data_IF_603193181928
#
_entry.id   IF_603193181928
#
_cell.length_a   1.000
_cell.length_b   1.000
_cell.length_c   1.000
_cell.angle_alpha   90.00
_cell.angle_beta   90.00
_cell.angle_gamma   90.00
#
_symmetry.space_group_name_H-M   'P 1'
#
loop_
_entity.id
_entity.type
_entity.pdbx_description
1 polymer ?
#
# COMPACT_ATOMS: atom_id res chain seq x y z
N UNK A 1 -55.90 25.16 -15.15
CA UNK A 1 -54.80 25.93 -14.44
C UNK A 1 -54.19 25.08 -13.19
N UNK A 2 -53.75 24.14 -13.13
CA UNK A 2 -53.58 23.00 -12.04
C UNK A 2 -52.69 22.21 -12.07
N UNK A 3 -51.11 22.66 -12.70
CA UNK A 3 -50.27 22.15 -13.12
C UNK A 3 -48.94 23.32 -13.60
N UNK A 4 -48.77 23.72 -12.30
CA UNK A 4 -47.80 24.58 -12.33
C UNK A 4 -47.69 25.52 -10.82
N UNK A 5 -47.74 24.52 -9.62
CA UNK A 5 -46.72 25.07 -8.44
C UNK A 5 -46.25 23.68 -7.35
N UNK A 6 -45.61 22.52 -8.58
CA UNK A 6 -45.24 21.10 -7.62
C UNK A 6 -43.62 21.22 -8.47
N UNK A 7 -42.99 22.28 -9.21
CA UNK A 7 -41.59 21.70 -9.56
C UNK A 7 -40.55 23.01 -9.56
N UNK A 8 -41.17 24.02 -8.05
CA UNK A 8 -39.88 24.88 -7.28
C UNK A 8 -39.55 24.46 -6.54
N UNK A 9 -39.93 23.63 -5.25
CA UNK A 9 -38.91 22.97 -3.87
C UNK A 9 -38.40 21.45 -4.17
N UNK A 10 -38.41 21.15 -5.59
CA UNK A 10 -37.61 20.00 -5.84
C UNK A 10 -36.19 20.30 -6.35
N UNK A 11 -35.86 21.35 -6.52
CA UNK A 11 -34.37 22.67 -7.09
C UNK A 11 -33.84 23.28 -6.06
N UNK A 12 -34.52 23.06 -4.39
CA UNK A 12 -32.93 24.04 -3.54
C UNK A 12 -32.81 23.09 -2.65
N UNK A 13 -32.53 21.45 -3.00
CA UNK A 13 -31.82 20.30 -2.01
C UNK A 13 -31.05 19.61 -3.42
N UNK A 14 -31.00 20.07 -4.23
CA UNK A 14 -29.84 19.36 -5.15
C UNK A 14 -28.58 19.88 -5.52
N UNK A 15 -28.31 20.31 -4.78
CA UNK A 15 -26.76 20.96 -4.98
C UNK A 15 -25.65 21.38 -3.59
N UNK A 16 -25.84 20.82 -2.35
CA UNK A 16 -24.54 20.44 -1.07
C UNK A 16 -23.85 20.11 -2.71
N UNK A 17 -22.99 20.56 -3.34
CA UNK A 17 -21.75 20.00 -3.08
C UNK A 17 -21.06 19.82 -2.34
N UNK A 18 -20.84 18.56 -1.69
CA UNK A 18 -20.44 17.78 -0.77
C UNK A 18 -18.33 18.48 -1.52
N UNK A 19 -18.01 19.98 -1.57
CA UNK A 19 -16.67 19.95 -2.15
C UNK A 19 -16.16 18.84 -1.35
N UNK A 20 -15.10 17.85 -1.71
CA UNK A 20 -14.40 16.78 -1.11
C UNK A 20 -13.29 17.95 -0.32
N UNK A 21 -13.42 18.01 0.78
CA UNK A 21 -12.27 18.60 1.74
C UNK A 21 -11.43 18.70 0.82
N UNK A 22 -10.75 20.13 -0.34
CA UNK A 22 -9.50 19.48 -0.29
C UNK A 22 -8.44 19.44 1.00
N UNK A 23 -7.66 18.20 0.53
CA UNK A 23 -6.76 17.17 1.33
C UNK A 23 -5.71 18.28 2.39
N UNK A 24 -6.31 19.21 3.52
CA UNK A 24 -5.48 19.81 4.05
C UNK A 24 -3.79 19.85 3.48
N UNK A 25 -2.95 20.59 3.51
CA UNK A 25 -1.77 20.91 3.18
C UNK A 25 -1.13 20.54 4.13
N UNK A 26 -0.52 19.15 3.85
CA UNK A 26 0.40 18.64 5.26
C UNK A 26 1.56 18.44 4.69
N UNK A 27 2.62 17.96 5.39
CA UNK A 27 4.00 17.49 5.15
C UNK A 27 4.31 16.38 5.84
N UNK A 28 4.73 15.58 5.23
CA UNK A 28 4.77 13.81 5.80
C UNK A 28 5.98 13.57 6.34
N UNK A 29 6.49 12.61 7.73
CA UNK A 29 7.61 13.14 8.12
C UNK A 29 7.45 11.18 8.25
N UNK A 30 7.82 10.51 7.44
CA UNK A 30 7.66 9.14 7.59
C UNK A 30 8.92 8.45 8.60
N UNK A 31 9.47 9.01 8.70
CA UNK A 31 10.35 8.44 9.86
C UNK A 31 10.18 8.75 11.36
N UNK A 32 9.79 9.78 10.98
CA UNK A 32 8.55 10.03 12.27
C UNK A 32 7.33 9.72 12.78
N UNK A 33 6.87 9.17 11.64
CA UNK A 33 5.21 8.48 11.76
C UNK A 33 4.17 9.42 12.02
N UNK A 34 4.15 10.70 11.89
CA UNK A 34 3.61 11.98 11.94
C UNK A 34 3.55 13.18 10.47
N UNK A 35 2.33 13.36 10.21
CA UNK A 35 2.28 14.53 9.39
C UNK A 35 2.19 15.89 10.32
N UNK A 36 2.67 16.87 9.53
CA UNK A 36 2.16 18.61 10.04
C UNK A 36 1.25 19.09 9.21
N UNK A 37 0.43 20.03 9.67
CA UNK A 37 -0.32 21.06 9.08
C UNK A 37 -0.30 22.59 9.91
N UNK A 38 -0.31 23.58 9.12
CA UNK A 38 0.59 24.80 9.86
C UNK A 38 -0.82 25.18 10.41
N UNK A 39 -0.83 25.93 11.17
CA UNK A 39 -2.05 26.28 12.28
C UNK A 39 -2.86 27.47 11.28
N UNK A 40 -2.16 28.23 10.36
CA UNK A 40 -2.83 29.08 9.47
C UNK A 40 -4.14 28.63 8.42
N UNK A 41 -3.23 27.16 7.74
CA UNK A 41 -4.04 26.36 6.94
C UNK A 41 -4.70 25.55 7.60
N UNK A 42 -5.17 24.96 8.57
CA UNK A 42 -5.77 24.61 9.67
C UNK A 42 -6.63 25.73 10.09
N UNK A 43 -6.62 26.81 10.18
CA UNK A 43 -8.14 27.56 10.38
C UNK A 43 -8.48 28.01 9.28
N UNK A 44 -7.86 27.98 8.57
CA UNK A 44 -8.67 28.35 6.59
C UNK A 44 -9.68 27.03 6.63
N UNK A 45 -9.31 25.60 6.58
CA UNK A 45 -10.07 24.83 6.37
C UNK A 45 -11.54 24.73 7.19
N UNK A 46 -11.33 24.93 8.54
CA UNK A 46 -12.15 24.93 9.16
C UNK A 46 -13.00 25.94 9.12
N UNK A 47 -12.92 27.35 8.85
CA UNK A 47 -13.87 28.40 8.41
C UNK A 47 -14.48 27.79 6.78
N UNK A 48 -13.85 27.31 5.73
CA UNK A 48 -14.33 26.75 4.51
C UNK A 48 -15.41 25.50 4.69
N UNK A 49 -15.17 24.54 6.03
CA UNK A 49 -15.72 23.43 6.19
C UNK A 49 -17.26 24.44 6.67
N UNK A 50 -17.15 25.44 7.37
CA UNK A 50 -17.99 25.63 8.21
C UNK A 50 -18.09 25.56 9.68
N UNK A 51 -17.11 24.64 10.22
CA UNK A 51 -16.50 24.09 11.51
C UNK A 51 -15.89 25.06 12.36
N UNK A 52 -16.25 25.48 13.63
CA UNK A 52 -16.13 25.89 14.89
C UNK A 52 -14.12 26.01 15.25
N UNK A 53 -13.68 27.42 14.98
CA UNK A 53 -12.72 27.12 15.06
C UNK A 53 -12.37 27.44 16.30
N UNK A 54 -11.61 26.36 16.77
CA UNK A 54 -10.82 26.33 18.20
C UNK A 54 -9.98 27.75 18.36
N UNK A 55 -10.37 28.07 19.87
CA UNK A 55 -9.64 29.39 20.14
C UNK A 55 -8.05 28.74 21.33
N UNK A 56 -7.13 29.12 19.83
CA UNK A 56 -5.25 28.89 19.89
C UNK A 56 -5.02 29.37 21.13
N UNK A 57 -3.91 29.16 22.12
CA UNK A 57 -3.15 30.31 22.68
C UNK A 57 -2.44 31.11 22.31
N UNK A 58 -2.19 32.28 22.57
CA UNK A 58 -1.03 33.37 22.71
C UNK A 58 -0.32 32.88 21.91
N UNK A 59 0.50 33.64 20.57
CA UNK A 59 1.66 33.21 20.22
C UNK A 59 1.67 31.42 19.37
N UNK A 60 0.61 31.25 19.48
CA UNK A 60 0.89 29.54 18.80
C UNK A 60 0.86 29.74 17.00
N UNK A 61 0.94 31.06 16.33
CA UNK A 61 0.47 31.10 15.16
C UNK A 61 1.68 30.47 14.13
N UNK A 62 2.78 30.10 14.78
CA UNK A 62 3.96 29.44 14.13
C UNK A 62 4.19 28.16 14.71
N UNK A 63 3.62 27.80 15.11
CA UNK A 63 3.03 26.15 15.60
C UNK A 63 2.62 25.84 14.31
N UNK A 64 3.24 23.74 14.39
CA UNK A 64 2.82 23.39 13.88
C UNK A 64 2.04 22.16 14.06
N UNK A 65 0.65 21.66 14.10
CA UNK A 65 0.15 20.77 14.03
C UNK A 65 -0.15 19.82 13.90
N UNK A 66 0.19 18.51 14.69
CA UNK A 66 0.16 16.84 14.94
C UNK A 66 -1.00 16.29 13.70
N UNK A 67 -0.90 16.00 13.10
CA UNK A 67 -1.55 14.84 12.25
C UNK A 67 -1.52 13.31 12.21
N UNK A 68 -1.78 12.35 13.17
CA UNK A 68 -1.49 11.49 12.99
C UNK A 68 -2.30 10.46 11.87
N UNK A 69 -1.84 9.45 11.24
CA UNK A 69 -2.41 8.80 10.90
C UNK A 69 -3.40 7.32 11.77
N UNK A 70 -4.68 8.08 11.48
CA UNK A 70 -5.51 7.00 12.16
C UNK A 70 -6.38 6.35 11.42
N UNK A 71 -6.13 5.23 11.81
CA UNK A 71 -7.17 4.33 11.01
C UNK A 71 -7.79 3.68 11.25
N UNK A 72 -9.80 3.68 11.14
CA UNK A 72 -10.49 2.92 11.60
C UNK A 72 -11.10 1.73 11.39
N UNK A 73 -10.56 0.66 12.30
CA UNK A 73 -10.93 -0.67 11.78
C UNK A 73 -12.24 -0.90 11.45
N UNK A 74 -12.68 -1.79 10.62
CA UNK A 74 -13.87 -2.02 9.80
C UNK A 74 -14.90 -2.67 10.98
N UNK A 75 -14.16 -3.13 12.04
CA UNK A 75 -14.89 -4.06 13.10
C UNK A 75 -15.59 -3.21 14.45
N UNK A 76 -14.61 -2.14 14.61
CA UNK A 76 -15.30 -0.90 15.62
C UNK A 76 -14.76 0.25 14.80
N UNK A 77 -15.86 0.92 15.02
CA UNK A 77 -15.72 2.69 14.58
C UNK A 77 -15.26 3.29 15.35
N UNK A 78 -15.52 2.95 16.70
CA UNK A 78 -14.88 3.52 17.54
C UNK A 78 -13.52 3.01 18.56
N UNK A 79 -12.69 2.06 17.64
CA UNK A 79 -11.28 1.58 17.67
C UNK A 79 -10.46 2.52 16.46
N UNK A 80 -10.04 3.59 17.05
CA UNK A 80 -8.74 4.36 16.28
C UNK A 80 -7.44 2.98 16.11
N UNK A 81 -6.83 2.15 15.59
CA UNK A 81 -6.00 1.64 15.70
C UNK A 81 -4.74 2.57 15.03
N UNK A 82 -3.82 3.56 16.19
CA UNK A 82 -2.50 4.39 15.92
C UNK A 82 -1.89 2.98 15.09
N UNK A 83 -0.90 3.46 14.15
CA UNK A 83 -0.21 2.34 13.19
C UNK A 83 0.91 2.58 14.07
N UNK A 84 2.05 1.41 14.34
CA UNK A 84 3.26 1.34 15.28
C UNK A 84 4.28 1.87 14.02
N UNK A 85 4.22 3.34 14.93
CA UNK A 85 5.19 4.40 14.10
C UNK A 85 6.39 4.60 15.71
N UNK A 86 6.75 5.69 15.31
CA UNK A 86 7.88 6.41 16.53
C UNK A 86 7.03 6.96 17.23
N UNK A 87 6.26 7.88 16.50
CA UNK A 87 5.02 9.23 17.45
C UNK A 87 4.05 8.20 17.98
N UNK A 88 3.40 6.83 17.86
CA UNK A 88 2.26 6.63 18.48
C UNK A 88 2.77 5.76 19.47
N UNK A 89 3.99 5.27 19.60
CA UNK A 89 4.99 4.81 21.04
C UNK A 89 5.19 6.00 21.81
N UNK A 90 4.74 7.00 21.29
CA UNK A 90 5.56 8.23 22.46
C UNK A 90 4.16 8.41 22.62
N UNK A 91 4.05 9.71 23.18
CA UNK A 91 3.10 10.70 23.88
C UNK A 91 2.30 11.59 23.24
N UNK A 92 3.31 11.28 22.20
CA UNK A 92 2.53 12.70 20.73
C UNK A 92 0.85 12.30 20.55
N UNK A 93 0.37 13.26 20.48
CA UNK A 93 -1.17 13.02 20.36
C UNK A 93 -1.37 13.77 18.81
N UNK A 94 -2.51 13.43 18.47
CA UNK A 94 -3.43 14.15 17.36
C UNK A 94 -3.48 15.75 18.11
N UNK A 95 -3.27 16.68 17.15
CA UNK A 95 -3.21 17.60 17.19
C UNK A 95 -3.14 18.18 18.11
N UNK A 96 -1.76 18.07 18.44
CA UNK A 96 -0.58 18.70 19.38
C UNK A 96 -0.64 19.76 18.73
N UNK A 97 0.06 21.00 18.96
CA UNK A 97 0.74 21.91 18.80
C UNK A 97 1.92 21.71 19.03
N UNK A 98 3.04 21.33 17.70
CA UNK A 98 4.55 21.73 18.49
C UNK A 98 4.99 23.17 18.39
N UNK A 99 5.59 23.35 19.68
CA UNK A 99 6.53 24.94 19.58
C UNK A 99 7.68 25.25 19.67
N UNK A 100 7.98 23.81 20.53
CA UNK A 100 9.51 24.07 20.35
C UNK A 100 10.22 22.66 19.85
N UNK A 101 11.38 22.31 19.00
CA UNK A 101 11.67 21.19 18.37
C UNK A 101 13.22 21.24 18.96
N UNK A 102 13.54 20.03 19.82
CA UNK A 102 14.93 20.24 20.17
C UNK A 102 15.55 21.24 21.01
N UNK A 103 14.53 21.86 21.73
CA UNK A 103 15.03 23.23 22.66
C UNK A 103 15.22 24.51 21.93
N UNK A 104 15.01 24.79 20.24
CA UNK A 104 14.84 25.52 19.12
C UNK A 104 13.11 25.61 19.28
N UNK A 105 12.86 26.90 19.78
CA UNK A 105 11.19 27.84 19.50
C UNK A 105 11.20 28.04 17.95
N UNK A 106 10.21 27.77 17.60
CA UNK A 106 9.64 27.82 16.06
C UNK A 106 9.23 29.57 15.98
N UNK A 107 10.11 29.78 15.50
CA UNK A 107 10.00 31.67 14.61
C UNK A 107 8.89 31.48 13.47
N UNK A 108 8.73 30.65 12.86
CA UNK A 108 8.24 30.41 11.51
C UNK A 108 7.69 28.95 11.71
N UNK A 109 6.25 28.50 10.93
CA UNK A 109 6.08 26.61 10.53
C UNK A 109 7.04 26.44 9.48
N UNK A 110 7.77 27.26 8.26
CA UNK A 110 8.97 26.40 7.99
C UNK A 110 10.38 26.30 8.99
N UNK A 111 10.43 26.98 9.80
CA UNK A 111 11.71 26.75 10.38
C UNK A 111 10.97 24.92 11.27
N UNK A 112 10.17 24.86 11.36
CA UNK A 112 9.57 23.83 11.92
C UNK A 112 9.91 22.43 11.22
N UNK A 113 9.22 22.55 10.01
CA UNK A 113 9.54 21.99 8.75
C UNK A 113 11.34 21.48 8.53
N UNK A 114 11.57 22.59 8.14
CA UNK A 114 13.50 22.25 8.22
C UNK A 114 13.80 21.71 9.36
N UNK A 115 13.47 21.43 10.23
CA UNK A 115 13.93 21.48 11.81
C UNK A 115 13.36 19.93 11.81
N UNK A 116 12.05 19.45 10.93
CA UNK A 116 11.97 17.79 11.20
C UNK A 116 12.41 17.10 9.98
N UNK A 117 12.51 17.35 8.94
CA UNK A 117 13.10 16.93 7.75
C UNK A 117 14.46 16.61 7.75
N UNK A 118 14.97 17.18 9.03
CA UNK A 118 16.66 16.82 9.26
C UNK A 118 16.87 15.47 10.22
N UNK A 119 15.57 15.33 10.79
CA UNK A 119 15.50 14.37 11.91
C UNK A 119 15.16 12.68 11.31
N UNK A 120 16.08 11.83 11.74
CA UNK A 120 16.02 10.63 11.07
C UNK A 120 15.51 9.71 12.25
N UNK A 121 15.40 8.71 11.62
CA UNK A 121 14.54 7.51 12.59
C UNK A 121 15.65 7.25 13.83
N UNK A 122 16.73 7.42 13.66
CA UNK A 122 18.45 7.31 14.61
C UNK A 122 18.17 8.22 15.71
N UNK A 123 17.74 9.11 15.26
CA UNK A 123 17.97 10.54 16.49
C UNK A 123 16.91 10.49 17.06
N UNK A 124 17.19 11.19 18.86
CA UNK A 124 16.16 11.42 19.74
C UNK A 124 15.56 12.75 18.81
N UNK A 125 14.37 12.72 19.41
CA UNK A 125 13.67 14.20 19.38
C UNK A 125 12.54 14.37 20.48
N UNK A 126 13.13 15.51 20.61
CA UNK A 126 12.36 16.13 21.84
C UNK A 126 11.21 17.10 21.74
N UNK A 127 10.23 17.30 21.62
CA UNK A 127 9.31 17.89 21.50
C UNK A 127 8.78 19.12 22.58
N UNK A 128 8.65 20.23 22.96
CA UNK A 128 7.78 20.73 23.79
C UNK A 128 5.89 21.41 22.97
N UNK A 129 5.44 20.26 23.29
CA UNK A 129 3.99 20.69 22.41
C UNK A 129 2.81 20.97 23.78
N UNK A 130 1.55 22.07 22.54
CA UNK A 130 0.60 22.41 23.65
C UNK A 130 -0.47 21.73 23.49
N UNK A 131 -1.19 21.00 23.70
CA UNK A 131 -2.14 20.10 23.85
C UNK A 131 -3.40 20.49 24.70
N UNK A 132 -4.38 20.35 23.85
CA UNK A 132 -6.10 20.98 24.22
C UNK A 132 -6.41 19.87 25.68
N UNK A 133 -6.89 20.17 26.57
CA UNK A 133 -7.29 19.17 27.44
C UNK A 133 -8.92 20.13 28.19
N UNK A 134 -9.67 19.62 26.95
CA UNK A 134 -11.16 20.13 27.46
C UNK A 134 -11.25 21.48 27.37
N UNK A 135 -11.32 21.96 27.65
CA UNK A 135 -11.46 24.37 27.75
C UNK A 135 -9.89 24.81 27.98
N UNK A 136 -9.05 24.16 28.46
CA UNK A 136 -7.66 24.29 28.59
C UNK A 136 -6.62 24.10 27.71
N UNK A 137 -5.35 24.50 28.01
CA UNK A 137 -4.32 24.56 26.96
C UNK A 137 -3.23 24.46 27.92
N UNK A 138 -2.01 22.72 28.24
CA UNK A 138 -1.22 22.52 28.65
C UNK A 138 0.10 22.36 27.89
N UNK A 139 1.46 22.69 28.52
CA UNK A 139 2.52 22.61 27.51
C UNK A 139 2.76 21.28 28.40
N UNK A 140 3.39 20.11 27.42
CA UNK A 140 3.67 19.10 27.37
C UNK A 140 5.17 18.79 26.65
N UNK A 141 6.18 18.19 27.11
CA UNK A 141 7.42 17.85 27.17
C UNK A 141 7.46 16.70 26.03
N UNK A 142 7.27 16.29 24.89
CA UNK A 142 6.81 14.68 24.37
C UNK A 142 8.67 14.39 24.01
N UNK A 143 9.13 12.82 24.12
CA UNK A 143 10.46 12.36 23.75
C UNK A 143 10.02 11.14 22.42
N UNK A 144 10.07 11.61 21.59
CA UNK A 144 10.49 10.32 20.86
C UNK A 144 11.46 9.42 20.76
N UNK A 145 11.62 8.40 21.35
CA UNK A 145 12.83 7.49 21.41
C UNK A 145 13.78 7.15 20.25
N UNK A 146 14.85 7.16 19.73
CA UNK A 146 15.41 6.80 18.41
C UNK A 146 14.85 5.18 18.68
N UNK A 147 15.05 4.68 16.69
CA UNK A 147 14.77 3.47 16.78
C UNK A 147 15.24 2.60 16.22
N UNK A 148 15.49 1.55 15.87
CA UNK A 148 16.99 0.91 15.57
C UNK A 148 16.08 0.55 13.77
N UNK A 149 17.67 0.04 12.93
CA UNK A 149 17.31 -0.48 11.49
C UNK A 149 16.34 -1.12 10.66
N UNK A 150 16.06 -1.99 11.77
CA UNK A 150 15.04 -3.51 11.41
C UNK A 150 13.75 -3.44 11.68
N UNK A 151 13.60 -2.29 13.05
CA UNK A 151 12.39 -2.12 13.58
C UNK A 151 11.42 -0.75 12.98
N UNK A 152 12.60 0.11 12.13
CA UNK A 152 12.38 0.91 11.31
C UNK A 152 11.70 0.46 10.10
N UNK A 153 12.59 -0.62 9.44
CA UNK A 153 11.94 -1.59 8.53
C UNK A 153 10.71 -2.45 8.62
N UNK A 154 10.50 -3.03 9.96
CA UNK A 154 9.28 -3.33 10.01
C UNK A 154 8.45 -2.39 10.01
N UNK A 155 8.32 -1.06 10.89
CA UNK A 155 7.28 -0.18 10.50
C UNK A 155 6.83 -0.13 9.36
N UNK A 156 7.75 -0.15 8.32
CA UNK A 156 7.14 0.07 6.63
C UNK A 156 6.56 -0.71 6.22
N UNK A 157 6.01 -2.15 6.90
CA UNK A 157 6.22 -3.31 6.42
C UNK A 157 4.07 -3.72 7.13
N UNK A 158 3.29 -3.75 6.07
CA UNK A 158 1.94 -4.40 6.55
C UNK A 158 1.78 -5.73 6.17
N UNK A 159 1.27 -6.37 7.30
CA UNK A 159 0.50 -7.58 7.07
C UNK A 159 -1.15 -7.68 6.70
N UNK A 160 -1.16 -8.00 5.49
CA UNK A 160 -2.62 -8.24 5.02
C UNK A 160 -2.74 -9.73 5.10
N UNK A 161 -3.98 -10.44 5.48
CA UNK A 161 -4.61 -11.65 5.64
C UNK A 161 -5.46 -11.90 4.24
N UNK A 162 -5.51 -12.57 3.05
CA UNK A 162 -5.85 -12.80 2.13
C UNK A 162 -5.59 -14.11 1.49
N UNK A 163 -6.25 -14.51 0.76
CA UNK A 163 -6.98 -16.12 0.07
C UNK A 163 -5.51 -16.02 -0.95
N UNK A 164 -4.83 -17.28 -1.30
CA UNK A 164 -3.48 -17.16 -1.89
C UNK A 164 -4.31 -18.00 -3.17
N UNK A 165 -3.38 -18.22 -4.32
CA UNK A 165 -3.81 -18.66 -5.27
C UNK A 165 -4.79 -20.45 -5.39
N UNK A 166 -4.34 -21.14 -3.89
CA UNK A 166 -4.38 -22.02 -3.66
C UNK A 166 -5.84 -22.18 -3.27
N UNK A 167 -6.12 -20.76 -2.62
CA UNK A 167 -7.74 -20.21 -1.77
C UNK A 167 -7.38 -20.76 -0.49
N UNK A 168 -5.90 -20.82 -0.09
CA UNK A 168 -5.63 -20.96 1.52
C UNK A 168 -5.34 -19.65 2.35
N UNK A 169 -6.11 -19.24 3.49
CA UNK A 169 -5.29 -18.40 3.98
C UNK A 169 -4.18 -17.83 4.44
N UNK A 170 -3.54 -17.07 4.01
CA UNK A 170 -2.54 -16.66 3.75
C UNK A 170 -1.93 -15.41 4.67
N UNK A 171 -0.99 -14.81 5.21
CA UNK A 171 -0.54 -13.33 5.34
C UNK A 171 0.52 -12.52 4.59
N UNK A 172 0.20 -11.44 3.87
CA UNK A 172 1.05 -11.23 2.87
C UNK A 172 1.65 -9.87 3.34
N UNK A 173 2.99 -9.75 3.79
CA UNK A 173 3.54 -8.81 4.26
C UNK A 173 4.33 -8.11 3.24
N UNK A 174 3.75 -6.56 2.52
CA UNK A 174 3.77 -6.09 1.75
C UNK A 174 4.42 -4.81 2.34
N UNK A 175 5.08 -3.82 1.49
CA UNK A 175 5.26 -2.54 2.03
C UNK A 175 3.91 -1.78 2.15
N UNK A 176 3.91 -0.79 2.49
CA UNK A 176 3.02 -0.17 3.10
C UNK A 176 2.59 1.12 1.60
N UNK A 177 3.26 0.94 1.49
CA UNK A 177 3.18 2.23 0.00
C UNK A 177 3.06 1.64 -1.26
N UNK A 178 3.02 0.36 -1.25
CA UNK A 178 3.00 -0.58 -2.07
C UNK A 178 1.43 -0.30 -3.17
N UNK A 179 2.19 -0.06 -4.29
CA UNK A 179 0.62 -0.18 -5.84
C UNK A 179 -0.25 -1.29 -5.74
N UNK A 180 -1.41 -1.11 -6.07
CA UNK A 180 -2.18 -2.89 -6.52
C UNK A 180 -1.40 -3.50 -7.34
N UNK A 181 -1.58 -4.82 -7.25
CA UNK A 181 -1.09 -6.00 -7.86
C UNK A 181 -1.07 -5.56 -9.41
N UNK A 182 -1.81 -4.96 -10.00
CA UNK A 182 -2.28 -4.89 -11.40
C UNK A 182 -1.86 -2.84 -11.38
N UNK A 183 -1.02 -2.77 -11.44
CA UNK A 183 -0.59 -1.19 -11.77
C UNK A 183 0.51 -1.34 -12.89
N UNK A 184 0.97 -0.10 -13.91
CA UNK A 184 1.55 -0.53 -14.94
C UNK A 184 3.21 -0.18 -14.21
N UNK A 185 4.15 -0.61 -15.19
CA UNK A 185 5.48 -0.60 -14.31
C UNK A 185 5.59 -1.08 -12.75
N UNK A 186 4.76 -2.09 -11.78
CA UNK A 186 4.98 -2.45 -10.90
C UNK A 186 5.65 -3.44 -10.63
N UNK A 187 6.83 -3.00 -9.53
CA UNK A 187 7.75 -3.79 -9.33
C UNK A 187 8.13 -3.68 -7.65
N UNK A 188 7.81 -4.91 -7.21
CA UNK A 188 7.72 -4.92 -5.47
C UNK A 188 8.68 -6.66 -5.13
N UNK A 189 8.90 -6.31 -3.98
CA UNK A 189 9.29 -7.61 -2.96
C UNK A 189 7.66 -7.67 -2.25
N UNK A 190 7.66 -9.02 -2.04
CA UNK A 190 6.48 -9.27 -0.78
C UNK A 190 6.91 -10.55 -0.30
N UNK A 191 6.41 -10.66 1.12
CA UNK A 191 6.10 -12.11 1.98
C UNK A 191 5.36 -12.99 1.64
N UNK A 192 4.99 -14.02 1.47
CA UNK A 192 4.33 -14.38 2.31
C UNK A 192 4.61 -15.97 2.65
N UNK A 193 3.58 -15.72 3.50
CA UNK A 193 2.88 -16.83 4.87
C UNK A 193 1.99 -17.41 5.05
N UNK A 194 2.09 -19.12 4.26
CA UNK A 194 0.81 -20.06 4.92
C UNK A 194 0.67 -20.36 6.17
N UNK A 195 -0.32 -20.90 6.58
CA UNK A 195 -0.67 -21.28 8.29
C UNK A 195 0.36 -22.70 8.09
N UNK A 196 1.39 -22.37 9.72
CA UNK A 196 2.17 -23.27 9.73
C UNK A 196 3.79 -23.88 8.60
N UNK A 197 3.65 -22.46 7.56
CA UNK A 197 4.79 -22.99 6.96
C UNK A 197 5.56 -21.49 6.93
N UNK A 198 6.75 -21.69 6.56
CA UNK A 198 7.74 -20.45 6.90
C UNK A 198 7.52 -19.42 5.86
N UNK A 199 7.83 -18.88 6.28
CA UNK A 199 7.48 -17.12 5.37
C UNK A 199 8.72 -17.26 4.12
N UNK A 200 8.15 -17.20 2.74
CA UNK A 200 8.63 -17.23 1.45
C UNK A 200 8.84 -16.10 1.19
N UNK A 201 9.57 -15.31 0.33
CA UNK A 201 9.86 -14.33 -0.51
C UNK A 201 9.64 -14.43 -1.82
N UNK A 202 8.95 -13.14 -2.21
CA UNK A 202 8.33 -13.31 -3.81
C UNK A 202 9.01 -12.16 -4.60
N UNK A 203 8.79 -12.21 -5.58
CA UNK A 203 9.24 -11.03 -6.58
C UNK A 203 7.60 -10.83 -7.35
N UNK A 204 7.04 -9.56 -7.70
CA UNK A 204 6.04 -9.14 -8.00
C UNK A 204 6.24 -7.98 -8.98
N UNK A 205 6.25 -8.52 -10.47
CA UNK A 205 6.30 -7.33 -11.95
C UNK A 205 4.75 -7.36 -12.43
N UNK A 206 4.68 -6.07 -12.64
CA UNK A 206 3.65 -5.97 -13.54
C UNK A 206 3.26 -4.82 -14.56
N UNK A 207 3.48 -5.31 -16.08
CA UNK A 207 3.05 -4.14 -17.19
C UNK A 207 2.33 -4.39 -17.93
N UNK A 208 1.17 -2.95 -18.37
CA UNK A 208 0.69 -3.29 -19.25
C UNK A 208 0.43 -3.19 -20.63
N UNK A 209 0.24 -4.32 -21.38
CA UNK A 209 0.20 -4.46 -22.63
C UNK A 209 -0.95 -4.68 -23.88
N UNK A 210 -1.47 -3.73 -23.83
CA UNK A 210 -2.36 -3.97 -25.02
C UNK A 210 -1.84 -4.12 -26.55
N UNK A 211 -1.53 -3.57 -26.76
CA UNK A 211 -0.40 -3.73 -28.21
C UNK A 211 0.28 -4.43 -28.26
N UNK A 212 0.67 -5.65 -27.20
CA UNK A 212 1.67 -6.70 -27.72
C UNK A 212 0.79 -7.54 -28.22
N UNK A 213 1.31 -8.35 -29.85
CA UNK A 213 1.03 -9.70 -30.20
C UNK A 213 0.49 -10.65 -29.50
N UNK A 214 -0.69 -11.26 -29.58
CA UNK A 214 -0.90 -12.23 -28.70
C UNK A 214 0.16 -13.34 -29.40
N UNK A 215 1.33 -13.56 -28.66
CA UNK A 215 1.87 -14.28 -28.90
C UNK A 215 1.42 -15.43 -29.62
N UNK A 216 1.90 -15.95 -31.68
CA UNK A 216 1.74 -16.93 -31.63
C UNK A 216 2.84 -18.26 -32.17
N UNK A 217 4.26 -17.81 -30.83
CA UNK A 217 4.96 -18.47 -31.19
C UNK A 217 4.96 -19.25 -29.89
N UNK A 218 4.52 -20.56 -29.92
CA UNK A 218 4.72 -20.73 -28.44
C UNK A 218 5.31 -22.06 -28.11
N UNK A 219 6.80 -21.66 -29.10
CA UNK A 219 8.47 -21.97 -28.79
C UNK A 219 9.28 -21.59 -28.09
N UNK A 220 9.02 -20.47 -27.89
CA UNK A 220 9.76 -19.04 -27.20
C UNK A 220 9.12 -18.46 -25.65
N UNK A 221 9.57 -19.33 -24.81
CA UNK A 221 9.34 -18.74 -23.12
C UNK A 221 9.70 -17.52 -23.29
N UNK A 222 8.32 -16.49 -23.17
CA UNK A 222 8.82 -14.86 -22.78
C UNK A 222 8.86 -14.73 -21.19
N UNK A 223 9.51 -13.34 -20.79
CA UNK A 223 9.46 -13.60 -19.54
C UNK A 223 10.17 -11.50 -19.72
N UNK A 224 10.17 -10.97 -18.38
CA UNK A 224 11.12 -9.58 -18.29
C UNK A 224 12.00 -9.72 -18.26
N UNK A 225 13.04 -8.82 -18.62
CA UNK A 225 14.93 -8.70 -19.08
C UNK A 225 14.30 -7.50 -17.57
N UNK A 226 15.50 -7.39 -16.77
CA UNK A 226 15.99 -6.78 -15.77
C UNK A 226 17.11 -6.41 -15.82
N UNK A 227 17.51 -5.32 -16.52
CA UNK A 227 18.80 -4.26 -16.61
C UNK A 227 19.21 -3.49 -15.40
N UNK A 228 20.68 -4.22 -14.66
CA UNK A 228 21.20 -3.03 -13.68
C UNK A 228 22.48 -2.71 -14.34
N UNK A 229 23.21 -1.86 -13.28
CA UNK A 229 24.32 -1.50 -13.89
C UNK A 229 26.06 -2.37 -14.19
N UNK A 230 25.41 -3.57 -13.59
CA UNK A 230 26.78 -4.58 -13.77
C UNK A 230 25.82 -5.74 -14.42
N UNK A 231 24.51 -5.61 -14.64
CA UNK A 231 24.15 -7.48 -14.95
C UNK A 231 22.91 -7.40 -15.61
N UNK A 232 22.30 -8.16 -16.61
CA UNK A 232 21.21 -8.10 -17.15
C UNK A 232 20.75 -9.66 -16.57
N UNK A 233 19.47 -9.70 -16.36
CA UNK A 233 18.52 -10.64 -15.85
C UNK A 233 17.61 -11.25 -16.51
N UNK A 234 17.01 -12.28 -16.90
CA UNK A 234 15.93 -12.56 -17.75
C UNK A 234 14.97 -13.66 -16.84
N UNK A 235 14.09 -13.22 -16.24
CA UNK A 235 12.86 -13.54 -15.80
C UNK A 235 11.84 -14.15 -16.58
N UNK A 236 11.67 -15.24 -16.56
CA UNK A 236 10.87 -16.14 -17.47
C UNK A 236 9.53 -16.38 -16.81
N UNK A 237 8.46 -16.13 -17.30
CA UNK A 237 6.99 -16.16 -17.22
C UNK A 237 6.88 -18.03 -17.14
N UNK A 238 7.93 -19.01 -16.75
CA UNK A 238 7.84 -20.54 -16.39
C UNK A 238 6.28 -20.75 -17.02
N UNK A 239 6.22 -21.55 -17.81
CA UNK A 239 5.49 -22.57 -18.48
C UNK A 239 5.26 -23.49 -17.38
N UNK A 240 4.09 -23.79 -15.88
CA UNK A 240 4.26 -24.69 -15.24
C UNK A 240 5.17 -25.57 -14.71
N UNK A 241 6.35 -25.54 -14.17
CA UNK A 241 7.11 -26.40 -13.03
C UNK A 241 6.61 -27.57 -13.94
N UNK A 242 7.53 -28.50 -14.27
CA UNK A 242 7.49 -30.38 -14.53
C UNK A 242 6.97 -30.68 -13.31
N UNK A 243 5.67 -30.48 -12.74
CA UNK A 243 5.11 -31.34 -11.17
C UNK A 243 5.21 -32.66 -11.52
N UNK A 244 5.60 -33.34 -10.55
CA UNK A 244 4.71 -34.18 -10.84
C UNK A 244 3.46 -34.31 -10.94
N UNK A 245 2.59 -35.54 -12.13
CA UNK A 245 1.23 -34.94 -12.55
C UNK A 245 0.31 -35.51 -11.15
N UNK A 246 0.58 -36.41 -10.48
CA UNK A 246 -0.27 -36.47 -8.96
C UNK A 246 -0.03 -35.45 -8.24
N UNK A 247 1.20 -34.92 -7.83
CA UNK A 247 1.40 -33.68 -6.85
C UNK A 247 0.47 -32.21 -7.56
N UNK A 248 0.57 -32.19 -8.89
CA UNK A 248 -0.51 -31.22 -9.41
C UNK A 248 -1.53 -31.25 -9.30
N UNK A 249 -2.37 -32.31 -9.70
CA UNK A 249 -3.58 -32.86 -9.25
C UNK A 249 -3.94 -32.79 -7.42
N UNK A 250 -3.26 -33.58 -6.80
CA UNK A 250 -3.31 -33.18 -5.53
C UNK A 250 -3.77 -32.12 -5.03
N UNK A 251 -2.88 -31.25 -5.12
CA UNK A 251 -2.75 -29.73 -5.44
C UNK A 251 -4.07 -28.70 -5.40
N UNK A 252 -4.60 -29.01 -7.16
CA UNK A 252 -5.75 -28.81 -7.81
C UNK A 252 -6.89 -29.32 -6.75
N UNK A 253 -7.14 -30.45 -6.39
CA UNK A 253 -8.16 -30.97 -5.19
C UNK A 253 -8.20 -30.70 -3.96
N UNK A 254 -7.30 -29.84 -3.30
CA UNK A 254 -7.08 -29.08 -2.10
C UNK A 254 -7.79 -27.81 -2.33
N UNK A 255 -7.41 -26.96 -3.95
CA UNK A 255 -7.78 -25.61 -4.38
C UNK A 255 -9.14 -25.79 -4.07
N UNK A 256 -9.84 -26.69 -5.20
CA UNK A 256 -11.43 -27.04 -5.16
C UNK A 256 -12.04 -26.99 -3.96
N UNK A 257 -11.42 -27.96 -2.70
CA UNK A 257 -11.88 -27.91 -1.74
C UNK A 257 -11.72 -26.56 -0.60
N UNK A 258 -10.67 -25.84 -0.81
CA UNK A 258 -10.44 -24.69 -0.25
C UNK A 258 -11.61 -23.95 -1.10
N UNK A 259 -11.59 -23.54 -2.36
CA UNK A 259 -12.63 -22.87 -2.85
C UNK A 259 -14.05 -23.00 -2.57
N UNK A 260 -14.26 -24.78 -1.93
CA UNK A 260 -15.75 -24.40 -1.93
C UNK A 260 -16.13 -24.28 -0.74
N UNK A 261 -15.04 -24.27 0.43
CA UNK A 261 -15.57 -24.15 1.84
C UNK A 261 -15.39 -22.43 2.00
N UNK A 262 -14.34 -21.92 1.41
CA UNK A 262 -14.68 -20.40 1.29
C UNK A 262 -15.71 -19.91 0.77
N UNK A 263 -16.54 -20.50 -0.69
CA UNK A 263 -17.52 -20.31 -1.42
C UNK A 263 -18.51 -20.20 -0.40
N UNK A 264 -18.86 -20.89 0.29
CA UNK A 264 -19.97 -21.75 1.30
C UNK A 264 -20.08 -20.43 2.10
N UNK A 265 -19.06 -20.28 2.86
CA UNK A 265 -19.02 -19.49 3.96
C UNK A 265 -19.15 -18.07 3.98
N UNK A 266 -18.87 -17.34 2.06
CA UNK A 266 -18.91 -16.12 2.07
C UNK A 266 -20.84 -15.87 1.36
N UNK A 267 -21.13 -14.35 1.39
CA UNK A 267 -21.85 -13.85 1.71
C UNK A 267 -22.35 -14.25 -0.23
N UNK A 268 -23.66 -14.04 0.23
CA UNK A 268 -24.81 -13.79 -1.13
C UNK A 268 -24.59 -13.36 -2.41
N UNK A 269 -24.03 -11.71 -1.90
CA UNK A 269 -22.92 -11.12 -2.78
C UNK A 269 -21.98 -11.27 -3.03
N UNK A 270 -21.67 -12.13 -2.44
CA UNK A 270 -19.73 -12.36 -2.69
C UNK A 270 -19.83 -13.48 -3.94
N UNK A 271 -20.76 -14.39 -3.46
CA UNK A 271 -21.06 -15.71 -4.27
C UNK A 271 -21.82 -15.44 -5.70
N UNK A 272 -22.76 -14.30 -5.63
CA UNK A 272 -22.83 -14.04 -7.08
C UNK A 272 -21.82 -13.07 -7.89
N UNK A 273 -21.02 -12.54 -7.02
CA UNK A 273 -19.74 -12.09 -7.71
C UNK A 273 -18.30 -12.86 -8.28
N UNK A 274 -18.76 -13.98 -7.86
CA UNK A 274 -17.75 -15.01 -8.43
C UNK A 274 -18.50 -15.73 -9.50
N UNK A 275 -19.75 -15.65 -8.82
CA UNK A 275 -20.23 -16.72 -10.48
C UNK A 275 -20.23 -16.08 -11.28
N UNK A 276 -20.47 -14.61 -11.39
CA UNK A 276 -20.51 -13.60 -12.52
C UNK A 276 -19.16 -13.20 -13.28
N UNK A 277 -17.86 -13.34 -12.31
CA UNK A 277 -16.50 -13.94 -13.12
C UNK A 277 -16.23 -14.70 -13.41
N UNK A 278 -16.38 -15.77 -12.93
CA UNK A 278 -16.48 -16.98 -13.41
C UNK A 278 -16.99 -17.74 -14.86
N UNK A 279 -18.25 -16.86 -15.13
CA UNK A 279 -19.06 -16.85 -16.52
C UNK A 279 -18.61 -16.04 -17.35
N UNK A 280 -18.02 -14.78 -16.87
CA UNK A 280 -17.29 -14.31 -17.74
C UNK A 280 -16.04 -14.68 -18.19
N UNK A 281 -15.40 -15.20 -17.59
CA UNK A 281 -13.51 -15.33 -17.65
C UNK A 281 -14.14 -17.02 -18.94
N UNK A 282 -15.28 -17.79 -18.32
CA UNK A 282 -15.39 -18.74 -19.31
C UNK A 282 -15.86 -18.38 -20.25
N UNK A 283 -16.61 -17.19 -20.97
CA UNK A 283 -16.88 -16.38 -22.21
C UNK A 283 -15.94 -15.71 -22.35
N UNK A 284 -14.95 -15.58 -22.12
CA UNK A 284 -13.68 -14.83 -22.82
C UNK A 284 -14.29 -13.34 -22.97
N UNK A 285 -14.62 -12.89 -22.17
CA UNK A 285 -15.51 -11.45 -21.95
C UNK A 285 -14.39 -10.91 -21.03
N UNK A 286 -15.10 -9.42 -21.02
CA UNK A 286 -14.32 -8.31 -19.90
C UNK A 286 -15.22 -8.27 -18.31
N UNK A 287 -14.43 -8.81 -17.67
CA UNK A 287 -15.04 -8.29 -16.63
C UNK A 287 -15.23 -6.81 -16.09
N UNK A 288 -16.32 -6.46 -15.36
CA UNK A 288 -16.48 -4.67 -14.64
C UNK A 288 -15.12 -4.47 -13.78
N UNK A 289 -14.42 -3.45 -14.12
CA UNK A 289 -13.25 -3.23 -13.20
C UNK A 289 -13.69 -2.95 -11.80
N UNK A 290 -14.77 -2.41 -11.93
CA UNK A 290 -14.92 -2.45 -9.99
C UNK A 290 -15.20 -3.52 -9.37
N UNK A 291 -15.48 -5.12 -10.30
CA UNK A 291 -15.55 -5.97 -9.36
C UNK A 291 -14.36 -6.85 -9.44
N UNK A 292 -12.86 -6.24 -10.68
CA UNK A 292 -11.45 -6.88 -10.31
C UNK A 292 -11.13 -5.95 -9.25
N UNK A 293 -11.36 -4.82 -9.12
CA UNK A 293 -10.69 -3.79 -8.37
C UNK A 293 -11.24 -4.39 -6.29
N UNK A 294 -12.26 -4.67 -6.50
CA UNK A 294 -12.73 -4.99 -5.20
C UNK A 294 -12.43 -6.78 -4.95
N UNK A 295 -12.33 -7.38 -5.69
CA UNK A 295 -11.38 -8.63 -5.28
C UNK A 295 -10.18 -8.60 -5.22
N UNK A 296 -9.17 -7.59 -5.87
CA UNK A 296 -7.99 -7.30 -5.56
C UNK A 296 -7.66 -6.95 -4.15
N UNK A 297 -8.54 -5.95 -3.79
CA UNK A 297 -8.39 -5.56 -2.69
C UNK A 297 -8.84 -6.44 -1.26
N UNK A 298 -10.05 -7.38 -1.57
CA UNK A 298 -10.35 -8.52 -0.85
C UNK A 298 -8.94 -9.43 -0.66
N UNK A 299 -8.36 -9.21 -1.61
CA UNK A 299 -7.16 -10.91 -2.08
C UNK A 299 -8.34 -12.13 -1.86
N UNK A 300 -9.12 -12.35 -2.86
CA UNK A 300 -10.00 -13.08 -2.87
C UNK A 300 -9.65 -13.52 -4.81
N UNK A 301 -10.23 -15.06 -5.00
CA UNK A 301 -10.05 -14.98 -6.35
C UNK A 301 -8.83 -14.63 -7.38
N UNK A 302 -7.81 -14.57 -6.64
CA UNK A 302 -6.24 -14.53 -7.45
C UNK A 302 -6.06 -14.60 -8.54
N UNK A 303 -6.12 -15.81 -8.66
CA UNK A 303 -5.71 -16.60 -10.51
C UNK A 303 -7.11 -16.08 -11.36
N UNK A 304 -8.36 -15.98 -10.62
CA UNK A 304 -9.34 -15.18 -11.98
C UNK A 304 -9.11 -14.12 -11.98
N UNK A 305 -8.93 -13.49 -11.17
CA UNK A 305 -8.31 -11.90 -11.39
C UNK A 305 -7.18 -11.83 -12.33
N UNK A 306 -6.24 -12.81 -12.09
CA UNK A 306 -5.00 -12.33 -12.69
C UNK A 306 -5.53 -13.06 -14.14
N UNK A 307 -6.05 -14.04 -14.30
CA UNK A 307 -6.72 -14.40 -15.91
C UNK A 307 -7.65 -13.74 -16.42
N UNK A 308 -8.29 -13.00 -15.94
CA UNK A 308 -9.17 -11.72 -16.66
C UNK A 308 -8.45 -10.72 -17.02
N UNK A 309 -7.63 -10.47 -15.97
CA UNK A 309 -6.24 -9.38 -16.04
C UNK A 309 -5.51 -8.95 -17.39
N UNK A 310 -5.13 -10.46 -17.31
CA UNK A 310 -4.16 -11.15 -18.84
C UNK A 310 -4.76 -10.86 -20.08
N UNK A 311 -6.61 -11.36 -19.86
CA UNK A 311 -7.50 -10.88 -21.12
C UNK A 311 -7.32 -9.30 -20.77
N UNK A 312 -7.25 -8.62 -20.49
CA UNK A 312 -7.48 -7.09 -20.66
C UNK A 312 -5.77 -6.78 -21.52
N UNK A 313 -4.69 -7.35 -21.15
CA UNK A 313 -3.39 -6.90 -21.92
C UNK A 313 -2.36 -7.16 -20.65
N UNK A 314 -2.69 -7.46 -19.37
CA UNK A 314 -1.91 -7.05 -18.19
C UNK A 314 -0.54 -8.22 -18.22
N UNK A 315 0.03 -8.31 -18.58
CA UNK A 315 1.13 -9.34 -17.95
C UNK A 315 1.95 -9.29 -16.82
N UNK A 316 1.97 -10.17 -15.82
CA UNK A 316 1.98 -10.16 -14.17
C UNK A 316 3.29 -11.36 -14.68
N UNK A 317 4.85 -11.51 -13.56
CA UNK A 317 5.05 -12.22 -12.68
C UNK A 317 5.11 -12.06 -11.16
N UNK A 318 4.83 -12.67 -10.80
CA UNK A 318 4.23 -13.25 -9.77
C UNK A 318 4.80 -14.83 -8.83
N UNK A 319 6.14 -14.62 -8.50
CA UNK A 319 6.96 -15.72 -8.22
C UNK A 319 7.68 -15.52 -7.10
N UNK A 320 7.43 -17.10 -6.54
CA UNK A 320 8.93 -17.20 -5.43
C UNK A 320 10.00 -17.17 -5.71
N UNK A 321 10.75 -16.28 -4.96
CA UNK A 321 12.01 -16.07 -5.18
C UNK A 321 13.10 -17.13 -4.98
N UNK A 322 13.50 -17.89 -6.01
CA UNK A 322 14.56 -18.82 -5.99
C UNK A 322 15.99 -18.42 -5.29
N UNK A 323 17.14 -19.55 -4.92
CA UNK A 323 18.18 -19.20 -4.02
C UNK A 323 19.13 -18.28 -4.82
N UNK A 324 19.29 -18.66 -5.80
CA UNK A 324 20.50 -17.89 -6.94
C UNK A 324 19.66 -16.54 -7.23
N UNK A 325 18.38 -16.57 -7.46
CA UNK A 325 17.97 -14.85 -7.65
C UNK A 325 17.97 -13.75 -6.33
N UNK A 326 18.63 -14.35 -5.65
CA UNK A 326 18.57 -13.67 -3.74
C UNK A 326 20.01 -12.49 -4.75
N UNK A 327 21.29 -13.03 -5.55
CA UNK A 327 21.85 -11.96 -6.42
C UNK A 327 20.93 -11.15 -7.03
N UNK A 328 20.28 -11.44 -7.65
CA UNK A 328 19.39 -10.30 -8.92
C UNK A 328 19.02 -9.54 -8.01
N UNK A 329 17.85 -9.76 -6.73
CA UNK A 329 17.54 -8.44 -6.06
C UNK A 329 18.93 -7.37 -5.07
N UNK A 330 19.86 -8.23 -4.77
CA UNK A 330 21.23 -7.22 -3.92
C UNK A 330 21.53 -6.52 -5.50
N UNK A 331 21.72 -6.80 -6.39
CA UNK A 331 21.99 -5.90 -7.42
C UNK A 331 21.40 -4.96 -7.75
N UNK A 332 19.73 -5.33 -7.83
CA UNK A 332 18.33 -4.37 -8.13
C UNK A 332 19.00 -3.04 -6.83
N UNK A 333 18.83 -3.46 -5.64
CA UNK A 333 19.05 -2.97 -4.36
C UNK A 333 20.20 -1.74 -4.78
N UNK A 334 21.06 -1.84 -4.75
CA UNK A 334 22.38 -1.79 -4.76
C UNK A 334 22.54 -0.77 -6.16
N UNK A 335 22.02 -0.51 -7.23
CA UNK A 335 22.34 -0.20 -8.64
C UNK A 335 21.61 1.47 -8.44
N UNK A 336 22.48 2.03 -9.17
CA UNK A 336 21.96 3.31 -9.53
C UNK A 336 21.36 3.55 -10.50
N UNK A 337 21.15 3.00 -11.33
CA UNK A 337 20.41 2.54 -12.77
C UNK A 337 19.72 1.68 -12.45
N UNK A 338 18.49 0.97 -12.95
CA UNK A 338 17.28 -0.29 -13.09
C UNK A 338 17.04 -0.10 -13.93
N UNK A 339 16.33 -0.62 -15.33
CA UNK A 339 15.20 -0.84 -15.79
C UNK A 339 14.59 -2.32 -15.96
N UNK A 340 13.67 -2.47 -16.30
CA UNK A 340 13.28 -3.56 -16.74
C UNK A 340 12.24 -3.37 -18.18
N UNK A 341 11.71 -4.60 -18.87
CA UNK A 341 10.88 -4.13 -19.70
C UNK A 341 10.39 -5.72 -19.91
N UNK A 342 9.27 -6.44 -20.98
CA UNK A 342 8.75 -7.09 -21.34
C UNK A 342 9.99 -8.08 -22.79
N UNK A 343 9.71 -9.07 -22.78
CA UNK A 343 10.74 -9.31 -24.18
C UNK A 343 9.91 -8.88 -25.38
N UNK A 344 8.72 -8.92 -25.37
CA UNK A 344 8.07 -9.09 -26.34
C UNK A 344 7.74 -7.09 -26.99
N UNK A 345 8.33 -6.68 -26.07
CA UNK A 345 8.54 -4.66 -26.46
C UNK A 345 9.51 -4.13 -25.90
N UNK A 346 10.82 -4.24 -26.17
CA UNK A 346 11.82 -4.31 -25.55
C UNK A 346 12.07 -2.42 -25.67
N UNK A 347 11.31 -2.01 -26.46
CA UNK A 347 11.54 -0.66 -26.30
C UNK A 347 10.79 0.31 -25.24
N UNK A 348 10.18 -0.26 -24.25
CA UNK A 348 9.25 0.59 -23.70
C UNK A 348 9.75 -0.01 -22.39
N UNK A 349 10.83 0.47 -21.63
CA UNK A 349 11.26 0.07 -20.33
C UNK A 349 10.87 0.74 -19.58
N UNK A 350 10.83 0.02 -18.39
CA UNK A 350 10.24 1.19 -17.41
C UNK A 350 11.34 1.38 -16.48
N UNK A 351 12.23 2.61 -15.58
CA UNK A 351 12.98 2.58 -14.78
C UNK A 351 12.55 2.59 -12.82
N UNK A 352 13.28 1.91 -12.61
CA UNK A 352 12.58 1.18 -11.40
C UNK A 352 13.60 2.63 -10.36
N UNK A 353 12.03 3.02 -9.60
CA UNK A 353 12.19 4.37 -8.97
C UNK A 353 13.63 4.06 -7.75
N UNK A 354 14.27 5.35 -6.92
CA UNK A 354 14.55 5.15 -5.81
C UNK A 354 13.66 4.84 -4.71
N UNK A 355 12.50 4.84 -4.67
CA UNK A 355 11.41 4.79 -3.63
C UNK A 355 10.61 3.14 -4.14
N UNK A 356 10.70 2.40 -5.29
CA UNK A 356 10.26 1.26 -5.29
C UNK A 356 11.69 0.32 -4.88
N UNK A 357 13.15 0.89 -4.73
CA UNK A 357 14.69 0.26 -4.24
C UNK A 357 13.85 0.11 -2.78
N UNK A 358 13.94 1.31 -2.07
CA UNK A 358 13.77 1.73 -0.57
C UNK A 358 12.78 0.33 -0.54
N UNK A 359 11.39 0.72 -0.51
CA UNK A 359 10.28 -0.05 -0.18
C UNK A 359 10.85 -2.09 -0.52
N UNK A 360 11.59 -2.38 -1.39
CA UNK A 360 11.92 -3.63 -1.50
C UNK A 360 13.21 -3.69 -0.23
N UNK A 361 13.44 -3.07 -0.01
CA UNK A 361 15.25 -3.06 0.27
C UNK A 361 14.33 -2.91 2.34
N UNK A 362 13.04 -2.42 2.32
CA UNK A 362 12.60 -2.50 4.04
C UNK A 362 12.16 -4.07 3.93
N UNK A 363 11.06 -4.61 2.71
CA UNK A 363 10.55 -5.79 2.44
C UNK A 363 11.39 -6.56 2.99
N UNK A 364 12.85 -7.10 2.24
CA UNK A 364 14.09 -8.12 2.29
C UNK A 364 14.55 -7.52 3.59
N UNK A 365 14.70 -6.64 4.35
CA UNK A 365 15.48 -6.78 5.86
C UNK A 365 14.19 -6.94 6.60
N UNK A 366 12.69 -7.16 6.29
CA UNK A 366 11.98 -8.27 7.50
C UNK A 366 12.26 -9.48 7.53
N UNK A 367 11.91 -9.64 5.86
CA UNK A 367 11.71 -10.91 5.58
C UNK A 367 13.21 -11.67 6.02
N UNK A 368 14.31 -11.45 6.02
CA UNK A 368 16.18 -11.84 6.55
C UNK A 368 15.85 -11.91 8.16
N UNK A 369 14.85 -11.19 8.70
CA UNK A 369 14.97 -10.82 10.52
C UNK A 369 13.59 -12.36 10.98
N UNK A 370 13.01 -12.06 9.89
CA UNK A 370 11.94 -13.62 10.42
C UNK A 370 12.43 -14.56 9.88
N UNK A 371 13.63 -15.04 9.66
CA UNK A 371 14.00 -16.52 9.25
C UNK A 371 13.12 -16.76 7.91
N UNK A 372 12.94 -16.23 7.27
CA UNK A 372 12.25 -16.49 5.90
C UNK A 372 13.01 -17.65 4.81
N UNK A 373 12.35 -18.13 4.13
CA UNK A 373 13.05 -19.07 3.44
C UNK A 373 12.98 -18.87 2.07
N UNK A 374 13.90 -18.28 1.04
CA UNK A 374 13.85 -18.39 -0.47
C UNK A 374 14.04 -19.52 -0.97
N UNK A 375 13.75 -20.12 -1.57
CA UNK A 375 13.68 -21.08 -2.72
C UNK A 375 14.28 -22.21 -2.14
N UNK A 376 14.11 -23.35 -2.11
CA UNK A 376 15.44 -24.75 -2.73
C UNK A 376 15.92 -24.08 -4.25
#
# INVERSE_FOLDING_TARGET
>A
MRFLMMNVIILCFSSVSVLMAEELPSIDYPALGFRTVKVLDYKKALREQGEEIPRFPPRSGNALIVKMDQYQTRINSALTVVEDTRASRSELKDRDLIVVINGKLLRSPDDGDKLLEKITHKDKLELNVIRRNRSKWERINITLEPMGDLEFSKSKVKNVKAYDDDFALARFGVHRDARPRFSDGHFQLYIKQKSQELSKLYLQLSLFLPDAPPQKDTTKIQGFIIKTDGAEYRVAIEDEEKNNPQAAEARRNKSIANFSEFYNRSTNRTRKMLDELGEKISNFEKAPEETLIEFERRGIARSQVGFARMLEGWELYDSRLKRDQRKMIADIISSKKVSFYHESVPDKPFEVTPAQKAQMKAVLTVFKDEEGNVGE
#
